data_IF_535331280020
#
_entry.id   IF_535331280020
#
_cell.length_a   1.000
_cell.length_b   1.000
_cell.length_c   1.000
_cell.angle_alpha   90.00
_cell.angle_beta   90.00
_cell.angle_gamma   90.00
#
_symmetry.space_group_name_H-M   'P 1'
#
loop_
_entity.id
_entity.type
_entity.pdbx_description
1 polymer ?
#
# COMPACT_ATOMS: atom_id res chain seq x y z
N UNK A 1 -17.45 10.60 7.46
CA UNK A 1 -15.86 9.58 7.12
C UNK A 1 -15.26 9.99 8.02
N UNK A 2 -14.69 8.82 9.11
CA UNK A 2 -14.22 8.92 10.04
C UNK A 2 -12.63 9.73 9.95
N UNK A 3 -12.15 10.41 10.78
CA UNK A 3 -10.89 11.40 10.41
C UNK A 3 -9.67 10.24 10.12
N UNK A 4 -9.85 9.40 10.87
CA UNK A 4 -8.33 8.65 10.50
C UNK A 4 -8.43 7.71 9.37
N UNK A 5 -9.04 7.12 8.57
CA UNK A 5 -9.62 6.84 7.45
C UNK A 5 -8.94 7.54 6.02
N UNK A 6 -9.09 9.10 6.19
CA UNK A 6 -8.23 10.20 5.51
C UNK A 6 -7.01 10.51 5.34
N UNK A 7 -6.20 9.68 6.48
CA UNK A 7 -4.75 9.75 6.55
C UNK A 7 -4.19 8.62 6.60
N UNK A 8 -5.04 7.28 6.65
CA UNK A 8 -4.20 6.03 6.69
C UNK A 8 -3.57 5.26 5.52
N UNK A 9 -3.38 4.19 5.80
CA UNK A 9 -2.87 2.85 4.79
C UNK A 9 -3.13 1.89 5.16
N UNK A 10 -3.29 0.62 4.20
CA UNK A 10 -3.50 -0.24 4.63
C UNK A 10 -2.33 -1.13 4.44
N UNK A 11 -2.00 -2.00 5.21
CA UNK A 11 -0.78 -3.33 4.66
C UNK A 11 -1.60 -4.78 5.15
N UNK A 12 -1.78 -5.19 3.87
CA UNK A 12 -2.90 -6.44 3.60
C UNK A 12 -1.84 -8.07 4.29
N UNK A 13 -2.06 -8.48 5.26
CA UNK A 13 -1.62 -9.26 5.38
C UNK A 13 -1.93 -10.75 5.19
N UNK A 14 -1.32 -12.06 4.79
CA UNK A 14 -1.31 -13.08 4.71
C UNK A 14 -0.96 -13.87 5.56
N UNK A 15 -1.15 -14.30 6.45
CA UNK A 15 -0.44 -14.71 7.78
C UNK A 15 -0.17 -16.05 7.64
N UNK A 16 -0.58 -17.16 6.29
CA UNK A 16 0.22 -18.40 6.05
C UNK A 16 1.11 -17.68 5.32
N UNK A 17 1.64 -17.52 4.68
CA UNK A 17 2.49 -17.00 3.61
C UNK A 17 3.83 -16.16 4.40
N UNK A 18 3.55 -15.13 5.42
CA UNK A 18 4.23 -14.65 6.24
C UNK A 18 5.52 -15.16 6.76
N UNK A 19 5.17 -16.25 7.63
CA UNK A 19 6.63 -17.01 8.15
C UNK A 19 6.36 -18.15 8.20
N UNK A 20 7.68 -18.97 8.23
CA UNK A 20 7.57 -20.51 7.96
C UNK A 20 6.42 -21.17 8.84
N UNK A 21 6.21 -20.25 10.14
CA UNK A 21 5.22 -21.07 11.16
C UNK A 21 3.85 -20.43 10.51
N UNK A 22 3.55 -19.86 9.68
CA UNK A 22 2.34 -18.67 9.41
C UNK A 22 1.38 -18.80 10.21
N UNK A 23 1.51 -18.60 11.67
CA UNK A 23 1.16 -18.36 13.07
C UNK A 23 1.02 -16.92 13.02
N UNK A 24 -0.48 -16.69 13.99
CA UNK A 24 -0.35 -15.02 14.70
C UNK A 24 0.74 -14.85 15.48
N UNK A 25 1.15 -16.23 16.07
CA UNK A 25 2.31 -15.32 17.16
C UNK A 25 3.20 -14.99 16.79
N UNK A 26 4.07 -15.87 15.50
CA UNK A 26 4.85 -15.26 14.73
C UNK A 26 4.43 -14.10 13.78
N UNK A 27 3.90 -14.43 13.70
CA UNK A 27 3.53 -12.91 12.67
C UNK A 27 3.60 -11.28 13.36
N UNK A 28 3.18 -11.52 15.00
CA UNK A 28 2.96 -10.46 16.17
C UNK A 28 4.18 -9.60 16.45
N UNK A 29 5.39 -10.96 16.33
CA UNK A 29 6.94 -10.47 16.85
C UNK A 29 6.94 -9.42 15.08
N UNK A 30 6.57 -8.94 14.37
CA UNK A 30 6.29 -8.17 13.48
C UNK A 30 5.84 -6.84 13.83
N UNK A 31 5.01 -6.65 14.39
CA UNK A 31 4.21 -5.65 14.31
C UNK A 31 5.33 -4.24 14.54
N UNK A 32 6.29 -4.42 15.73
CA UNK A 32 7.19 -3.08 15.78
C UNK A 32 7.78 -2.73 14.66
N UNK A 33 8.18 -3.92 13.92
CA UNK A 33 8.72 -3.30 12.33
C UNK A 33 7.64 -2.44 11.39
N UNK A 34 6.72 -3.13 10.98
CA UNK A 34 5.23 -2.35 10.60
C UNK A 34 5.01 -1.30 11.22
N UNK A 35 5.12 -0.90 12.52
CA UNK A 35 4.82 0.33 13.14
C UNK A 35 5.92 1.37 12.75
N UNK A 36 7.35 1.21 12.46
CA UNK A 36 8.22 1.97 12.46
C UNK A 36 8.20 2.09 10.68
N UNK A 37 7.85 1.47 10.28
CA UNK A 37 7.69 1.71 8.81
C UNK A 37 6.42 2.58 8.70
N UNK A 38 5.79 3.09 9.80
CA UNK A 38 4.71 4.10 9.15
C UNK A 38 2.91 3.29 8.68
N UNK A 39 2.89 1.83 9.18
CA UNK A 39 1.68 1.18 8.31
C UNK A 39 0.54 1.67 10.07
N UNK A 40 -0.66 1.79 9.29
CA UNK A 40 -1.43 2.42 10.03
C UNK A 40 -2.09 1.26 10.60
N UNK A 41 -3.04 0.51 9.70
CA UNK A 41 -4.08 -0.50 9.62
C UNK A 41 -3.47 -1.92 9.07
N UNK A 42 -3.52 -3.38 9.75
CA UNK A 42 -3.50 -4.23 9.74
C UNK A 42 -4.80 -4.51 8.59
N UNK A 43 -4.74 -5.40 7.30
CA UNK A 43 -5.91 -6.22 6.80
C UNK A 43 -5.27 -7.29 6.92
N UNK A 44 -6.14 -8.41 7.76
CA UNK A 44 -5.82 -9.35 7.27
C UNK A 44 -6.52 -10.21 6.39
N UNK A 45 -5.87 -10.70 5.66
CA UNK A 45 -6.81 -12.16 5.00
C UNK A 45 -7.63 -13.28 5.70
N UNK A 46 -8.17 -13.51 5.18
CA UNK A 46 -9.68 -14.61 5.95
C UNK A 46 -8.70 -15.56 6.86
N UNK A 47 -9.08 -15.40 8.30
CA UNK A 47 -8.14 -16.35 9.40
C UNK A 47 -9.35 -17.66 9.76
N UNK A 48 -10.27 -17.63 8.98
CA UNK A 48 -11.29 -18.76 9.39
C UNK A 48 -11.12 -19.88 8.36
N UNK A 49 -11.76 -21.22 9.30
CA UNK A 49 -11.05 -22.88 9.18
C UNK A 49 -11.41 -22.60 7.42
N UNK A 50 -10.87 -23.43 6.59
CA UNK A 50 -10.98 -23.63 5.09
C UNK A 50 -11.98 -25.08 5.63
N UNK A 51 -13.03 -25.12 4.31
CA UNK A 51 -13.71 -26.10 4.05
C UNK A 51 -12.60 -27.34 3.33
N UNK A 52 -13.19 -28.66 3.83
CA UNK A 52 -12.10 -29.46 3.30
C UNK A 52 -12.66 -30.32 2.10
N UNK A 53 -14.01 -29.99 1.85
CA UNK A 53 -14.74 -30.21 0.47
C UNK A 53 -14.63 -29.58 -0.62
N UNK A 54 -14.02 -30.11 -1.47
CA UNK A 54 -14.14 -29.28 -2.96
C UNK A 54 -12.58 -28.74 -2.61
N UNK A 55 -11.45 -28.92 -1.76
CA UNK A 55 -10.24 -28.46 -1.54
C UNK A 55 -9.69 -28.34 -2.62
N UNK A 56 -8.62 -26.80 -3.13
CA UNK A 56 -7.65 -26.42 -4.17
C UNK A 56 -6.57 -26.46 -3.67
N UNK A 57 -5.66 -27.16 -4.20
CA UNK A 57 -4.04 -27.39 -3.56
C UNK A 57 -4.32 -27.97 -2.37
N UNK A 58 -3.14 -28.35 -1.62
CA UNK A 58 -3.07 -29.06 -0.42
C UNK A 58 -3.93 -27.72 0.68
N UNK A 59 -3.42 -26.50 0.55
CA UNK A 59 -3.93 -26.12 1.83
C UNK A 59 -5.64 -25.57 1.58
N UNK A 60 -6.12 -25.18 0.36
CA UNK A 60 -7.19 -24.85 0.03
C UNK A 60 -7.16 -23.08 0.26
N UNK A 61 -8.34 -22.72 -0.83
CA UNK A 61 -8.58 -21.02 -0.36
C UNK A 61 -8.93 -20.71 1.04
N UNK A 62 -8.21 -19.30 1.01
CA UNK A 62 -8.89 -18.67 2.35
C UNK A 62 -9.91 -18.25 2.36
N UNK A 63 -10.74 -17.89 1.24
CA UNK A 63 -12.46 -17.40 0.98
C UNK A 63 -12.85 -18.72 1.54
N UNK A 64 -12.79 -20.16 1.24
CA UNK A 64 -13.64 -20.95 1.46
C UNK A 64 -14.10 -21.44 2.96
N UNK A 65 -14.35 -20.61 3.66
CA UNK A 65 -14.93 -20.63 5.27
C UNK A 65 -15.21 -21.80 5.06
N UNK A 66 -15.62 -22.57 5.96
CA UNK A 66 -16.20 -23.32 6.85
C UNK A 66 -16.87 -23.09 7.86
N UNK A 67 -16.47 -21.76 9.09
CA UNK A 67 -17.23 -21.57 10.23
C UNK A 67 -16.55 -19.95 10.22
N UNK A 68 -17.62 -19.34 10.37
CA UNK A 68 -16.92 -17.61 10.41
C UNK A 68 -16.92 -17.13 11.83
N UNK A 69 -16.89 -18.19 12.75
CA UNK A 69 -17.09 -17.55 14.46
C UNK A 69 -15.74 -18.29 14.77
N UNK A 70 -15.14 -19.13 14.43
CA UNK A 70 -13.48 -19.49 14.96
C UNK A 70 -12.42 -18.93 13.55
N UNK A 71 -11.44 -19.60 14.25
CA UNK A 71 -9.69 -19.37 13.75
C UNK A 71 -9.42 -20.61 13.42
N UNK A 72 -8.86 -20.41 12.51
CA UNK A 72 -8.39 -21.73 11.69
C UNK A 72 -6.98 -22.25 12.83
N UNK A 73 -7.10 -23.57 13.25
CA UNK A 73 -6.25 -23.95 13.86
C UNK A 73 -4.49 -23.72 13.65
N UNK A 74 -4.32 -23.76 11.91
CA UNK A 74 -3.04 -23.30 11.59
C UNK A 74 -2.35 -22.10 12.16
N UNK A 75 -3.52 -21.54 12.21
CA UNK A 75 -3.04 -19.99 12.87
C UNK A 75 -2.96 -19.81 14.20
N UNK A 76 -3.49 -20.56 14.95
CA UNK A 76 -3.48 -20.48 16.26
C UNK A 76 -4.83 -20.27 16.93
N UNK A 77 -5.33 -19.76 17.89
CA UNK A 77 -6.77 -19.60 18.79
C UNK A 77 -7.19 -18.38 18.39
N UNK A 78 -8.51 -18.34 18.94
CA UNK A 78 -9.55 -17.06 18.98
C UNK A 78 -8.75 -16.19 20.23
N UNK A 79 -8.49 -16.58 20.87
CA UNK A 79 -7.24 -16.21 22.22
C UNK A 79 -5.93 -15.41 21.62
N UNK A 80 -5.70 -16.51 20.75
CA UNK A 80 -3.78 -15.53 19.87
C UNK A 80 -4.54 -14.67 18.67
N UNK A 81 -5.63 -14.64 18.56
CA UNK A 81 -6.19 -13.62 17.37
C UNK A 81 -6.57 -12.21 18.16
N UNK A 82 -7.08 -12.68 19.73
CA UNK A 82 -7.31 -11.14 20.22
C UNK A 82 -6.27 -10.53 20.52
N UNK A 83 -5.11 -11.12 20.99
CA UNK A 83 -4.10 -10.74 21.99
C UNK A 83 -3.27 -9.95 20.88
N UNK A 84 -3.32 -10.68 19.54
CA UNK A 84 -2.61 -9.62 18.49
C UNK A 84 -3.51 -8.64 18.26
N UNK A 85 -4.61 -8.41 18.32
CA UNK A 85 -5.50 -6.98 18.22
C UNK A 85 -5.08 -6.07 19.13
N UNK A 86 -4.98 -6.85 20.78
CA UNK A 86 -5.09 -5.53 21.69
C UNK A 86 -3.46 -5.29 21.64
N UNK A 87 -2.56 -6.10 21.32
CA UNK A 87 -0.89 -5.59 21.17
C UNK A 87 -0.96 -4.81 19.69
N UNK A 88 -1.85 -4.94 18.37
CA UNK A 88 -1.87 -3.61 17.99
C UNK A 88 -2.50 -2.46 18.42
N UNK A 89 -3.26 -2.37 18.61
CA UNK A 89 -4.58 -1.35 19.15
C UNK A 89 -3.29 -0.75 20.31
N UNK A 90 -2.55 -1.08 20.82
CA UNK A 90 -1.73 -0.67 21.88
C UNK A 90 -0.18 0.03 21.11
N UNK A 91 -0.06 -0.60 20.06
CA UNK A 91 1.26 -0.04 19.01
C UNK A 91 0.60 1.37 17.69
N UNK A 92 -1.10 1.61 18.42
CA UNK A 92 -1.66 2.29 17.43
C UNK A 92 -2.55 1.77 16.01
N UNK A 93 -2.15 0.66 15.79
CA UNK A 93 -2.87 -0.05 14.49
C UNK A 93 -4.23 -0.08 14.85
N UNK A 94 -5.08 0.21 13.44
CA UNK A 94 -6.66 -0.31 12.96
C UNK A 94 -5.91 -1.82 12.67
N UNK A 95 -7.04 -2.48 12.55
CA UNK A 95 -7.45 -4.28 12.15
C UNK A 95 -8.73 -4.15 11.29
N UNK A 96 -8.68 -4.83 10.39
CA UNK A 96 -9.68 -4.72 9.20
C UNK A 96 -9.26 -6.48 9.20
N UNK A 97 -10.24 -6.98 9.15
CA UNK A 97 -10.94 -8.83 8.99
C UNK A 97 -11.08 -8.52 8.16
N UNK A 98 -10.94 -9.75 6.85
CA UNK A 98 -11.68 -9.90 5.53
C UNK A 98 -12.72 -10.82 6.39
N UNK A 99 -14.11 -10.15 5.62
CA UNK A 99 -15.65 -10.80 5.92
C UNK A 99 -15.84 -11.09 4.72
N UNK A 100 -16.03 -12.66 4.03
CA UNK A 100 -16.48 -12.77 2.96
C UNK A 100 -18.62 -13.21 2.90
N UNK A 101 -18.53 -12.25 2.81
CA UNK A 101 -20.37 -12.10 2.79
C UNK A 101 -20.61 -12.03 1.04
N UNK A 102 -20.82 -12.50 0.37
CA UNK A 102 -20.56 -12.80 -1.24
C UNK A 102 -21.50 -11.89 -1.90
N UNK A 103 -22.96 -10.98 -1.04
CA UNK A 103 -23.62 -10.54 -1.98
C UNK A 103 -24.14 -8.92 -0.92
N UNK A 104 -23.77 -7.64 -1.60
CA UNK A 104 -24.67 -6.37 -0.64
C UNK A 104 -25.10 -5.58 -1.81
N UNK A 105 -26.03 -5.38 -1.98
CA UNK A 105 -26.70 -4.41 -2.89
C UNK A 105 -25.64 -2.88 -2.95
N UNK A 106 -25.82 -2.29 -4.22
CA UNK A 106 -25.08 -1.12 -4.63
C UNK A 106 -25.65 -0.25 -3.18
N UNK A 107 -24.81 0.24 -1.87
CA UNK A 107 -24.62 1.30 -1.19
C UNK A 107 -23.42 2.05 -1.36
N UNK A 108 -23.70 3.33 -2.03
CA UNK A 108 -23.10 4.53 -1.70
C UNK A 108 -22.79 4.52 -0.44
N UNK A 109 -21.87 4.15 0.60
CA UNK A 109 -21.87 4.47 2.30
C UNK A 109 -19.97 4.83 1.77
N UNK A 110 -20.18 6.16 2.40
CA UNK A 110 -19.05 7.05 2.90
C UNK A 110 -18.00 6.27 3.22
N UNK A 111 -17.18 6.11 1.59
CA UNK A 111 -16.15 4.71 2.12
C UNK A 111 -14.86 5.57 1.56
N UNK A 112 -13.72 5.09 1.24
CA UNK A 112 -12.07 5.83 0.43
C UNK A 112 -11.92 4.05 -0.28
N UNK A 113 -11.69 4.88 -1.38
CA UNK A 113 -11.27 3.90 -2.14
C UNK A 113 -9.90 3.53 -2.46
N UNK A 114 -9.19 2.58 -2.37
CA UNK A 114 -8.02 1.54 -2.47
C UNK A 114 -7.26 1.99 -3.14
N UNK A 115 -6.34 2.26 -3.25
CA UNK A 115 -5.47 1.95 -4.14
C UNK A 115 -4.26 1.13 -3.88
N UNK A 116 -3.77 0.45 -4.69
CA UNK A 116 -2.93 -0.94 -5.04
C UNK A 116 -1.89 -0.91 -6.01
N UNK A 117 -1.17 -1.04 -6.09
CA UNK A 117 -0.18 -1.79 -6.81
C UNK A 117 -0.09 -3.67 -7.16
N UNK A 118 -0.40 -4.18 -5.86
CA UNK A 118 -0.58 -5.50 -5.92
C UNK A 118 -1.18 -5.65 -4.55
N UNK A 119 -1.99 -7.16 -4.42
CA UNK A 119 -2.41 -7.56 -3.29
C UNK A 119 -2.53 -9.23 -3.89
N UNK A 120 -2.85 -10.04 -2.35
CA UNK A 120 -2.66 -11.56 -2.89
C UNK A 120 -3.08 -12.22 -4.19
N UNK A 121 -4.41 -11.48 -4.60
CA UNK A 121 -5.11 -12.01 -5.74
C UNK A 121 -4.24 -11.43 -7.22
N UNK A 122 -3.85 -10.44 -7.34
CA UNK A 122 -2.56 -9.63 -8.68
C UNK A 122 -1.19 -10.51 -8.48
N UNK A 123 -0.73 -10.19 -7.07
CA UNK A 123 0.67 -11.09 -6.93
C UNK A 123 0.32 -12.80 -7.31
N UNK A 124 -0.67 -13.36 -6.80
CA UNK A 124 -0.82 -14.71 -7.27
C UNK A 124 -0.81 -15.38 -8.70
N UNK A 125 -2.10 -14.57 -9.26
CA UNK A 125 -2.59 -15.14 -10.71
C UNK A 125 -2.18 -13.77 -11.91
N UNK A 126 -1.87 -12.61 -11.25
CA UNK A 126 -1.25 -11.26 -12.24
C UNK A 126 -0.07 -11.11 -13.07
N UNK A 127 0.75 -11.48 -11.62
CA UNK A 127 1.89 -11.53 -11.41
C UNK A 127 2.45 -10.12 -10.40
N UNK A 128 3.97 -10.35 -10.53
CA UNK A 128 4.79 -9.22 -9.34
C UNK A 128 4.16 -8.07 -9.91
N UNK A 129 4.23 -7.16 -8.69
CA UNK A 129 4.68 -5.59 -9.45
C UNK A 129 5.82 -5.35 -10.87
N UNK A 130 6.73 -6.14 -10.27
CA UNK A 130 8.05 -6.33 -11.26
C UNK A 130 7.80 -6.58 -12.87
N UNK A 131 7.03 -7.70 -12.63
CA UNK A 131 6.89 -8.45 -14.30
C UNK A 131 5.48 -7.53 -14.84
N UNK A 132 4.96 -6.98 -13.77
CA UNK A 132 3.66 -6.28 -14.67
C UNK A 132 3.91 -5.02 -15.09
N UNK A 133 4.82 -4.34 -14.38
CA UNK A 133 5.32 -2.65 -13.83
C UNK A 133 6.55 -2.74 -14.20
N UNK A 134 7.79 -3.51 -14.01
CA UNK A 134 8.74 -3.23 -14.43
C UNK A 134 9.55 -2.18 -13.26
N UNK A 135 10.63 -1.44 -14.26
CA UNK A 135 10.97 0.08 -13.19
C UNK A 135 9.94 0.59 -13.00
N UNK A 136 8.71 0.85 -13.52
CA UNK A 136 7.17 1.55 -12.88
C UNK A 136 6.74 1.41 -11.55
N UNK A 137 7.34 0.33 -10.82
CA UNK A 137 6.81 -0.46 -9.71
C UNK A 137 6.97 0.90 -8.38
N UNK A 138 8.14 1.37 -8.51
CA UNK A 138 8.26 2.91 -7.90
C UNK A 138 6.86 3.70 -7.56
N UNK A 139 7.17 4.07 -8.99
CA UNK A 139 6.73 5.28 -9.33
C UNK A 139 5.14 5.20 -8.83
N UNK A 140 4.43 3.95 -9.33
CA UNK A 140 2.87 3.38 -8.72
C UNK A 140 2.88 3.52 -7.67
N UNK A 141 4.15 3.01 -7.10
CA UNK A 141 3.77 2.98 -5.48
C UNK A 141 4.00 4.54 -4.76
N UNK A 142 4.76 5.14 -5.19
CA UNK A 142 4.29 6.89 -5.20
C UNK A 142 2.66 7.27 -5.86
N UNK A 143 2.30 6.76 -6.48
CA UNK A 143 0.73 7.40 -7.23
C UNK A 143 -0.12 6.58 -6.43
N UNK A 144 -0.08 5.63 -6.33
CA UNK A 144 -1.12 4.78 -4.75
C UNK A 144 -1.08 5.57 -3.61
N UNK A 145 -0.17 5.79 -2.78
CA UNK A 145 -0.07 6.79 -1.78
C UNK A 145 -0.64 8.35 -2.15
N UNK A 146 -0.18 9.00 -3.00
CA UNK A 146 -0.33 10.15 -3.20
C UNK A 146 -1.51 10.59 -4.03
N UNK A 147 -1.98 10.01 -4.95
CA UNK A 147 -3.51 10.04 -5.22
C UNK A 147 -4.41 10.17 -4.00
N UNK A 148 -5.87 10.66 -4.50
CA UNK A 148 -7.02 10.85 -3.48
C UNK A 148 -7.57 9.26 -3.35
N UNK A 149 -7.41 8.86 -1.85
CA UNK A 149 -8.04 7.40 -1.92
C UNK A 149 -6.76 7.27 -0.32
N UNK A 150 -6.79 5.73 -0.20
CA UNK A 150 -6.30 4.72 0.76
C UNK A 150 -4.91 3.63 0.36
N UNK A 151 -3.82 4.28 0.53
CA UNK A 151 -2.88 2.91 -0.19
C UNK A 151 -2.99 1.54 0.09
N UNK A 152 -2.75 1.02 -0.33
CA UNK A 152 -2.82 -0.55 0.28
C UNK A 152 -1.51 -1.11 -0.11
N UNK A 153 -1.03 -1.98 0.78
CA UNK A 153 0.53 -2.68 0.18
C UNK A 153 0.02 -3.98 0.77
N UNK A 154 0.70 -5.00 -0.30
CA UNK A 154 0.72 -6.31 0.58
C UNK A 154 2.35 -6.81 1.04
N UNK A 155 1.54 -7.76 1.74
CA UNK A 155 3.26 -8.24 2.47
C UNK A 155 4.00 -8.97 1.51
N UNK A 156 5.33 -8.21 1.95
CA UNK A 156 6.34 -8.59 1.10
C UNK A 156 7.04 -7.58 0.51
N UNK A 157 5.85 -6.71 -0.28
CA UNK A 157 6.07 -5.33 -0.88
C UNK A 157 7.47 -4.47 -0.50
N UNK A 158 7.38 -4.51 0.67
CA UNK A 158 8.88 -3.30 1.40
C UNK A 158 10.05 -4.56 0.95
N UNK A 159 9.92 -6.10 0.58
CA UNK A 159 11.11 -6.76 0.24
C UNK A 159 11.86 -6.34 -1.15
N UNK A 160 11.06 -5.68 -1.89
CA UNK A 160 11.11 -5.96 -3.87
C UNK A 160 10.89 -7.71 -4.07
N UNK A 161 9.60 -7.76 -3.36
CA UNK A 161 9.15 -9.68 -3.71
C UNK A 161 8.71 -10.01 -5.09
N UNK A 162 9.72 -10.27 -5.89
CA UNK A 162 10.01 -10.80 -7.22
C UNK A 162 9.48 -12.30 -7.50
N UNK A 163 8.68 -12.81 -6.37
CA UNK A 163 8.14 -14.80 -6.34
C UNK A 163 6.13 -14.31 -6.10
N UNK A 164 5.45 -14.52 -7.03
CA UNK A 164 4.33 -14.78 -7.51
C UNK A 164 4.28 -15.97 -6.05
N UNK A 165 3.02 -15.20 -4.94
CA UNK A 165 3.50 -16.74 -3.71
C UNK A 165 1.79 -17.33 -4.31
N UNK A 166 2.46 -18.58 -4.59
CA UNK A 166 1.30 -19.90 -4.77
C UNK A 166 0.26 -19.79 -3.41
N UNK A 167 -1.56 -19.52 -4.06
CA UNK A 167 -2.28 -19.10 -3.06
C UNK A 167 -2.77 -20.32 -2.38
N UNK A 168 -2.80 -21.72 -3.01
CA UNK A 168 -3.28 -22.83 -2.54
C UNK A 168 -2.64 -23.54 -1.68
N UNK A 169 -1.52 -23.14 -1.66
CA UNK A 169 0.03 -23.74 -1.27
C UNK A 169 0.36 -23.07 0.03
N UNK A 170 1.63 -23.78 0.37
CA UNK A 170 2.07 -23.25 1.84
C UNK A 170 3.14 -22.63 0.81
N UNK A 171 3.76 -21.30 0.62
CA UNK A 171 4.75 -20.81 -0.10
C UNK A 171 4.95 -19.53 0.53
N UNK A 172 5.96 -19.45 1.29
CA UNK A 172 6.79 -18.33 2.41
C UNK A 172 7.19 -17.10 1.69
N UNK A 173 7.33 -16.16 1.99
CA UNK A 173 8.08 -15.36 1.68
C UNK A 173 9.61 -15.01 2.45
N UNK A 174 10.00 -14.70 1.30
CA UNK A 174 11.49 -15.23 1.74
C UNK A 174 12.05 -13.96 1.95
N UNK A 175 11.81 -13.65 3.64
CA UNK A 175 12.22 -12.08 4.14
C UNK A 175 14.15 -12.22 4.48
N UNK A 176 14.70 -11.14 3.84
CA UNK A 176 15.57 -10.88 4.05
C UNK A 176 15.69 -10.14 5.28
N UNK A 177 17.04 -9.94 6.10
CA UNK A 177 17.26 -9.36 6.96
C UNK A 177 17.20 -7.65 6.93
N UNK A 178 16.96 -6.98 5.55
CA UNK A 178 17.14 -5.49 5.68
C UNK A 178 16.26 -5.92 4.44
N UNK A 179 14.69 -4.83 4.81
CA UNK A 179 13.64 -4.80 3.74
C UNK A 179 14.06 -3.53 2.85
N UNK A 180 14.55 -3.42 1.49
CA UNK A 180 14.94 -2.48 0.63
C UNK A 180 14.21 -1.30 0.58
N UNK A 181 12.57 -1.48 0.21
CA UNK A 181 11.88 -0.35 0.38
C UNK A 181 10.99 0.05 1.55
N UNK A 182 11.95 -0.48 3.11
CA UNK A 182 11.26 -0.17 4.35
C UNK A 182 11.15 1.64 4.48
N UNK A 183 12.97 2.27 4.17
CA UNK A 183 12.53 3.22 4.16
C UNK A 183 11.93 4.28 3.39
N UNK A 184 11.49 3.76 2.09
CA UNK A 184 10.38 4.01 0.56
C UNK A 184 9.47 4.66 0.92
N UNK A 185 9.39 3.47 1.48
CA UNK A 185 7.11 3.63 2.19
C UNK A 185 7.44 4.20 3.58
N UNK A 186 8.20 4.22 4.67
CA UNK A 186 8.60 4.72 5.94
C UNK A 186 8.30 6.12 5.26
N UNK A 187 8.78 6.88 4.24
CA UNK A 187 8.69 8.49 3.88
C UNK A 187 7.46 8.52 3.46
N UNK A 188 6.97 7.76 2.75
CA UNK A 188 5.25 7.85 2.06
C UNK A 188 4.73 7.88 3.03
N UNK A 189 4.49 6.69 3.67
CA UNK A 189 3.43 6.56 5.17
C UNK A 189 3.63 7.55 5.66
N UNK A 190 4.82 8.06 6.28
CA UNK A 190 4.89 9.33 7.48
C UNK A 190 4.35 10.81 6.94
N UNK A 191 4.30 11.42 4.85
CA UNK A 191 4.12 11.83 4.49
C UNK A 191 2.36 11.68 4.10
N UNK A 192 1.76 10.97 4.29
CA UNK A 192 0.26 10.48 3.84
C UNK A 192 -0.59 10.61 5.34
N UNK A 193 0.59 10.50 6.23
CA UNK A 193 0.13 10.84 7.87
C UNK A 193 0.00 12.01 8.55
N UNK A 194 0.74 12.66 8.03
CA UNK A 194 1.16 14.00 8.71
C UNK A 194 0.91 15.15 7.71
N UNK A 195 1.15 15.08 6.37
CA UNK A 195 0.44 16.15 5.29
C UNK A 195 -0.67 16.00 4.87
N UNK A 196 -1.82 17.02 5.59
CA UNK A 196 -3.17 17.43 5.17
C UNK A 196 -3.64 17.13 4.04
N UNK A 197 -2.81 17.65 2.87
CA UNK A 197 -2.99 17.94 1.75
C UNK A 197 -3.15 16.30 0.88
N UNK A 198 -2.77 15.56 2.07
CA UNK A 198 -2.78 13.80 0.92
C UNK A 198 -3.73 13.41 1.99
N UNK A 199 -4.77 13.96 2.50
CA UNK A 199 -6.04 13.39 3.00
C UNK A 199 -7.00 13.08 1.92
N UNK A 200 -7.71 11.78 1.78
CA UNK A 200 -8.76 11.46 0.88
C UNK A 200 -9.45 12.54 0.42
N UNK A 201 -9.84 13.16 1.03
CA UNK A 201 -10.91 14.48 1.23
C UNK A 201 -10.12 15.32 0.04
N UNK A 202 -8.49 15.87 0.52
CA UNK A 202 -8.03 17.23 -0.05
C UNK A 202 -8.26 17.37 -1.50
N UNK A 203 -7.71 18.53 -1.86
CA UNK A 203 -7.97 19.11 -3.72
C UNK A 203 -6.77 18.09 -4.21
N UNK A 204 -7.36 18.22 -5.50
CA UNK A 204 -6.68 17.25 -6.59
C UNK A 204 -6.49 18.52 -7.69
N UNK A 205 -5.89 19.19 -8.45
CA UNK A 205 -5.27 19.67 -9.63
C UNK A 205 -4.51 19.00 -10.69
N UNK A 206 -4.93 18.56 -11.69
CA UNK A 206 -3.97 18.14 -12.56
C UNK A 206 -3.02 19.55 -12.62
N UNK A 207 -1.65 19.67 -13.21
CA UNK A 207 -0.77 20.68 -13.35
C UNK A 207 -0.34 20.46 -14.88
N UNK A 208 -0.32 19.20 -15.25
CA UNK A 208 0.68 19.13 -16.64
C UNK A 208 -0.05 17.48 -16.70
N UNK A 209 -0.30 17.38 -17.88
CA UNK A 209 -0.13 16.48 -19.28
C UNK A 209 0.27 16.59 -19.98
N UNK A 210 1.40 15.92 -20.71
CA UNK A 210 2.02 16.16 -21.81
C UNK A 210 1.15 15.49 -22.97
N UNK A 211 1.56 15.68 -24.18
CA UNK A 211 0.68 15.49 -25.24
C UNK A 211 0.34 13.71 -25.29
N UNK A 212 1.51 13.48 -25.22
CA UNK A 212 2.05 11.76 -25.17
C UNK A 212 1.45 11.21 -24.20
N UNK A 213 0.54 11.63 -22.90
CA UNK A 213 0.21 11.34 -21.94
C UNK A 213 1.14 10.21 -20.89
N UNK A 214 2.70 10.53 -20.74
CA UNK A 214 3.79 10.12 -20.55
C UNK A 214 4.23 10.48 -18.88
N UNK A 215 3.87 12.04 -19.59
CA UNK A 215 4.26 12.62 -17.94
C UNK A 215 2.93 13.55 -17.19
N UNK A 216 2.83 12.79 -16.15
CA UNK A 216 1.89 13.54 -15.06
C UNK A 216 2.51 14.44 -14.00
N UNK A 217 2.06 15.55 -13.71
CA UNK A 217 1.92 16.66 -12.90
C UNK A 217 0.70 16.58 -11.92
N UNK A 218 0.37 16.55 -10.72
CA UNK A 218 -0.78 17.10 -9.92
C UNK A 218 -0.45 17.73 -8.68
N UNK A 219 -0.82 18.46 -8.26
CA UNK A 219 -0.76 19.36 -7.25
C UNK A 219 -2.39 18.61 -6.20
N UNK A 220 -2.31 18.03 -4.55
CA UNK A 220 -2.95 17.55 -3.79
C UNK A 220 -2.67 18.98 -2.44
N UNK A 221 -3.84 19.24 -1.90
CA UNK A 221 -3.87 21.03 -1.55
C UNK A 221 -5.01 20.49 -0.18
N UNK A 222 -4.78 21.27 0.75
CA UNK A 222 -5.49 21.32 2.02
C UNK A 222 -4.91 22.63 2.87
N UNK A 223 -5.68 23.79 2.65
CA UNK A 223 -5.65 24.86 3.16
C UNK A 223 -3.95 25.55 2.79
N UNK A 224 -2.87 25.62 3.45
CA UNK A 224 -1.90 26.13 3.35
C UNK A 224 -1.17 24.90 2.89
N UNK A 225 -1.11 23.54 2.93
CA UNK A 225 -0.36 22.21 2.83
C UNK A 225 -0.82 21.70 1.44
N UNK A 226 0.17 21.93 0.61
CA UNK A 226 0.47 21.71 -0.86
C UNK A 226 1.49 20.13 -0.94
N UNK A 227 0.77 19.80 -1.75
CA UNK A 227 2.41 18.14 -2.09
C UNK A 227 2.53 18.43 -3.52
N UNK A 228 3.30 18.54 -4.46
CA UNK A 228 3.67 18.53 -6.02
C UNK A 228 4.09 17.19 -6.51
N UNK A 229 3.60 16.53 -7.16
CA UNK A 229 4.12 15.11 -7.71
C UNK A 229 4.18 15.09 -9.17
N UNK A 230 5.38 14.66 -9.86
CA UNK A 230 5.80 14.99 -11.18
C UNK A 230 5.62 13.15 -11.02
N UNK A 231 5.27 12.32 -12.10
CA UNK A 231 5.50 11.41 -12.65
C UNK A 231 5.96 11.44 -13.89
N UNK A 232 6.96 10.62 -14.76
CA UNK A 232 7.49 9.95 -15.98
C UNK A 232 7.54 8.44 -15.97
N UNK A 233 6.06 8.40 -16.60
CA UNK A 233 5.91 6.89 -17.33
C UNK A 233 6.55 6.71 -18.79
N UNK A 234 7.51 7.25 -19.64
CA UNK A 234 8.39 7.14 -20.06
C UNK A 234 9.76 6.58 -19.94
N UNK A 235 10.42 5.98 -20.97
CA UNK A 235 11.33 5.72 -21.35
C UNK A 235 12.95 6.54 -21.33
N UNK A 236 12.18 7.62 -21.44
CA UNK A 236 13.57 8.78 -21.60
C UNK A 236 13.08 9.94 -21.02
N UNK A 237 14.16 10.62 -20.64
CA UNK A 237 13.83 12.07 -19.80
C UNK A 237 12.94 12.90 -20.41
N UNK A 238 12.07 13.17 -19.81
CA UNK A 238 10.92 14.78 -20.39
C UNK A 238 11.23 16.03 -19.69
N UNK A 239 10.83 16.87 -20.21
CA UNK A 239 10.86 18.09 -19.65
C UNK A 239 9.46 18.87 -19.71
N UNK A 240 9.60 19.76 -18.46
CA UNK A 240 8.09 20.56 -17.60
C UNK A 240 8.80 21.41 -17.21
N UNK A 241 8.13 22.64 -17.37
CA UNK A 241 7.79 23.60 -16.45
C UNK A 241 6.66 23.89 -15.86
N UNK A 242 6.25 24.77 -14.89
CA UNK A 242 5.19 24.59 -14.15
C UNK A 242 4.95 26.45 -14.37
N UNK A 243 4.30 27.67 -15.44
CA UNK A 243 4.25 29.15 -15.15
C UNK A 243 3.60 29.23 -13.80
N UNK A 244 2.33 28.85 -13.52
CA UNK A 244 1.93 29.02 -12.28
C UNK A 244 2.22 29.05 -10.66
N UNK A 245 3.06 28.34 -10.76
CA UNK A 245 3.69 27.25 -9.83
C UNK A 245 5.44 28.89 -9.36
N UNK A 246 5.18 28.94 -7.96
CA UNK A 246 6.09 29.92 -7.71
C UNK A 246 7.16 29.44 -6.35
N UNK A 247 8.64 29.95 -6.66
CA UNK A 247 9.33 29.95 -5.45
C UNK A 247 9.79 28.09 -5.43
N UNK A 248 11.02 27.97 -4.85
CA UNK A 248 11.84 27.13 -4.79
C UNK A 248 11.32 26.16 -3.84
N UNK A 249 11.06 24.36 -4.32
CA UNK A 249 10.04 23.33 -3.36
C UNK A 249 11.38 22.03 -3.24
N UNK A 250 11.02 21.74 -2.05
CA UNK A 250 12.51 20.52 -1.61
C UNK A 250 11.31 19.22 -1.77
N UNK A 251 12.59 18.49 -2.72
CA UNK A 251 11.89 17.07 -3.08
C UNK A 251 12.00 16.39 -2.15
N UNK A 252 11.05 15.42 -2.00
CA UNK A 252 11.00 14.67 -0.58
C UNK A 252 11.96 13.62 0.12
N UNK A 253 12.54 12.92 -1.52
CA UNK A 253 13.40 11.97 -1.21
C UNK A 253 14.63 12.04 -1.53
N UNK A 254 15.17 13.11 -3.05
CA UNK A 254 16.71 13.79 -2.75
C UNK A 254 17.16 14.50 -2.09
N UNK A 255 15.78 15.93 -1.65
CA UNK A 255 16.29 16.91 -0.37
C UNK A 255 17.08 18.01 -1.59
N UNK A 256 17.07 17.53 -2.82
CA UNK A 256 16.80 18.73 -3.86
C UNK A 256 16.20 19.56 -3.83
N UNK A 257 16.26 21.09 -3.53
CA UNK A 257 15.95 21.94 -4.09
C UNK A 257 15.19 22.54 -5.64
N UNK A 258 14.12 22.72 -6.03
CA UNK A 258 14.03 23.54 -7.38
C UNK A 258 12.79 24.44 -7.49
N UNK A 259 13.10 24.93 -8.23
CA UNK A 259 12.15 25.70 -8.74
C UNK A 259 11.36 25.69 -9.93
N UNK A 260 10.26 25.20 -9.60
CA UNK A 260 9.11 25.09 -10.62
C UNK A 260 9.33 26.10 -11.83
N UNK A 261 8.82 27.30 -11.38
CA UNK A 261 8.35 27.88 -12.56
C UNK A 261 9.62 28.04 -13.84
N UNK A 262 10.70 27.43 -13.37
CA UNK A 262 11.72 27.44 -14.64
C UNK A 262 11.64 25.58 -15.15
N UNK A 263 12.03 25.97 -16.62
CA UNK A 263 12.50 24.49 -16.87
C UNK A 263 13.36 23.50 -16.48
N UNK A 264 12.61 22.48 -15.73
CA UNK A 264 12.80 21.19 -15.29
C UNK A 264 13.05 20.08 -16.29
N UNK A 265 13.87 18.72 -15.80
CA UNK A 265 13.77 17.95 -16.35
C UNK A 265 13.47 16.63 -15.65
N UNK A 266 12.36 15.32 -15.58
CA UNK A 266 12.95 14.55 -14.69
C UNK A 266 13.26 12.77 -15.24
N UNK A 267 13.77 12.47 -15.39
CA UNK A 267 14.76 11.08 -15.82
C UNK A 267 13.48 9.93 -16.23
N UNK A 268 13.99 9.64 -17.03
CA UNK A 268 13.18 8.07 -17.74
C UNK A 268 12.54 7.70 -16.24
N UNK A 269 11.22 7.00 -16.18
CA UNK A 269 10.36 6.05 -15.12
C UNK A 269 10.56 6.58 -13.72
N UNK A 270 11.02 8.14 -13.44
CA UNK A 270 11.31 8.74 -12.12
C UNK A 270 10.01 9.32 -11.95
N UNK A 271 10.35 9.84 -11.02
CA UNK A 271 9.23 10.46 -9.97
C UNK A 271 10.07 12.01 -9.12
N UNK A 272 9.04 12.89 -8.80
CA UNK A 272 9.51 13.40 -7.76
C UNK A 272 8.27 13.62 -7.02
N UNK A 273 8.30 14.46 -5.72
CA UNK A 273 7.27 14.41 -4.79
C UNK A 273 7.87 16.19 -3.76
N UNK A 274 7.46 16.97 -4.31
CA UNK A 274 7.80 18.43 -3.93
C UNK A 274 6.60 18.88 -2.57
N UNK A 275 7.45 18.89 -1.37
CA UNK A 275 6.12 19.38 -0.10
C UNK A 275 6.34 20.78 0.31
N UNK A 276 5.55 21.60 0.62
CA UNK A 276 5.62 23.05 1.23
C UNK A 276 5.31 23.19 2.80
#
# INVERSE_FOLDING_TARGET
MQDWIKTTNIYEVNLRQYTPEGTIQAFSAHLPRLRDMGVETLWFMPVTPISQQNRKGSMGSYYACSDYTSVALEFGSLEDFKTLVYQAHEMGFKVILDWVANHTQYHTVNGAEAWFTSNHDENSWNGTEYEKYGALAKLLAVFSCTWPGVPLIYSGQELPNYKRLQFFEKDVIEWKPECELHSFYRTLFALKKTNPALRTDASLKTLLVDNNRQLLVFLRQEDKAEVIIALNFSGSEQRFQLDDEKGAKKDLFSSEVRDLSQESTIPAHCFFVWVN
#
